data_IF_268377632522
#
_entry.id   IF_268377632522
#
_cell.length_a   1.000
_cell.length_b   1.000
_cell.length_c   1.000
_cell.angle_alpha   90.00
_cell.angle_beta   90.00
_cell.angle_gamma   90.00
#
_symmetry.space_group_name_H-M   'P 1'
#
loop_
_entity.id
_entity.type
_entity.pdbx_description
1 polymer ?
#
# COMPACT_ATOMS: atom_id res chain seq x y z
N UNK A 1 14.52 9.13 -18.14
CA UNK A 1 12.69 9.41 -19.44
C UNK A 1 11.38 9.42 -18.31
N UNK A 2 11.32 10.31 -18.39
CA UNK A 2 10.03 10.88 -17.24
C UNK A 2 8.77 10.47 -17.78
N UNK A 3 7.90 10.02 -16.40
CA UNK A 3 6.89 9.26 -16.41
C UNK A 3 6.17 9.85 -15.37
N UNK A 4 5.76 11.12 -15.19
CA UNK A 4 4.75 11.80 -14.16
C UNK A 4 3.54 11.07 -14.20
N UNK A 5 2.51 10.21 -13.46
CA UNK A 5 1.37 9.76 -13.96
C UNK A 5 0.57 10.90 -13.74
N UNK A 6 0.33 12.02 -14.40
CA UNK A 6 -0.63 12.74 -14.67
C UNK A 6 -1.85 12.08 -14.81
N UNK A 7 -3.08 12.78 -14.58
CA UNK A 7 -4.39 12.30 -14.69
C UNK A 7 -4.54 13.50 -16.22
N UNK A 8 -5.30 13.09 -17.70
CA UNK A 8 -5.57 13.41 -18.63
C UNK A 8 -7.18 13.09 -18.51
N UNK A 9 -7.95 14.28 -18.05
CA UNK A 9 -9.47 14.04 -18.39
C UNK A 9 -9.56 14.37 -20.03
N UNK A 10 -10.48 13.59 -20.24
CA UNK A 10 -10.92 13.66 -21.67
C UNK A 10 -12.45 13.59 -21.36
N UNK A 11 -13.06 14.58 -21.46
CA UNK A 11 -14.75 14.93 -22.01
C UNK A 11 -14.89 14.29 -23.45
N UNK A 12 -15.69 13.54 -23.32
CA UNK A 12 -16.80 13.38 -24.67
C UNK A 12 -17.69 13.18 -23.72
N UNK A 13 -18.95 13.65 -24.30
CA UNK A 13 -20.08 14.15 -24.80
C UNK A 13 -20.79 13.80 -26.39
N UNK A 14 -21.96 12.80 -26.37
CA UNK A 14 -22.87 13.04 -27.61
C UNK A 14 -22.49 12.52 -28.57
N UNK A 15 -23.02 11.03 -28.19
CA UNK A 15 -24.17 10.56 -29.31
C UNK A 15 -24.68 9.21 -29.37
N UNK A 16 -25.80 8.54 -29.09
CA UNK A 16 -27.29 8.93 -29.99
C UNK A 16 -27.70 7.45 -29.93
N UNK A 17 -29.34 7.80 -29.23
CA UNK A 17 -30.45 6.71 -28.57
C UNK A 17 -30.68 5.37 -29.98
N UNK A 18 -31.22 4.45 -29.55
CA UNK A 18 -31.64 3.98 -30.32
C UNK A 18 -32.42 2.64 -28.95
N UNK A 19 -33.64 3.17 -28.97
CA UNK A 19 -34.78 2.06 -28.20
C UNK A 19 -35.20 0.80 -29.13
N UNK A 20 -35.17 -0.45 -28.05
CA UNK A 20 -35.82 -1.70 -28.49
C UNK A 20 -36.12 -2.27 -27.16
N UNK A 21 -37.78 -1.99 -27.17
CA UNK A 21 -38.69 -2.45 -26.91
C UNK A 21 -38.53 -4.51 -26.98
N UNK A 22 -38.55 -5.36 -25.73
CA UNK A 22 -39.59 -6.28 -26.18
C UNK A 22 -40.03 -6.59 -24.46
N UNK A 23 -41.23 -6.82 -24.30
CA UNK A 23 -42.28 -7.42 -23.46
C UNK A 23 -41.87 -8.93 -23.14
N UNK A 24 -41.77 -9.93 -21.99
CA UNK A 24 -42.96 -10.52 -21.66
C UNK A 24 -42.12 -11.81 -20.83
N UNK A 25 -42.90 -11.83 -19.19
CA UNK A 25 -43.28 -12.97 -18.31
C UNK A 25 -44.27 -13.92 -18.73
N UNK A 26 -44.37 -14.78 -17.81
CA UNK A 26 -44.09 -15.33 -16.36
C UNK A 26 -43.74 -16.90 -16.65
N UNK A 27 -43.39 -17.12 -15.57
CA UNK A 27 -43.64 -19.05 -14.98
C UNK A 27 -42.43 -19.29 -14.08
N UNK A 28 -42.64 -19.96 -13.25
CA UNK A 28 -43.50 -20.30 -11.81
C UNK A 28 -43.31 -21.08 -10.99
N UNK A 29 -43.14 -20.66 -9.76
CA UNK A 29 -43.63 -21.44 -8.47
C UNK A 29 -42.65 -22.82 -8.47
N UNK A 30 -41.75 -23.06 -7.06
CA UNK A 30 -42.23 -24.07 -5.92
C UNK A 30 -40.67 -23.50 -4.89
N UNK A 31 -41.25 -23.25 -3.99
CA UNK A 31 -41.52 -23.15 -2.33
C UNK A 31 -40.91 -24.66 -2.03
N UNK A 32 -39.94 -24.75 -0.95
CA UNK A 32 -39.89 -25.92 -0.24
C UNK A 32 -38.75 -25.88 0.82
N UNK A 33 -39.72 -25.50 1.91
CA UNK A 33 -39.02 -25.38 3.21
C UNK A 33 -37.87 -26.54 3.86
N UNK A 34 -36.98 -26.22 4.31
CA UNK A 34 -36.17 -27.90 4.85
C UNK A 34 -34.74 -26.83 5.21
N UNK A 35 -35.62 -26.33 6.58
CA UNK A 35 -34.64 -26.81 7.54
C UNK A 35 -33.28 -28.21 8.16
N UNK A 36 -31.78 -27.87 7.76
CA UNK A 36 -31.53 -28.93 8.73
C UNK A 36 -30.35 -28.10 9.93
N UNK A 37 -30.98 -28.43 11.01
CA UNK A 37 -29.44 -28.29 12.38
C UNK A 37 -28.69 -29.33 11.66
N UNK A 38 -27.36 -28.71 11.83
CA UNK A 38 -26.57 -29.62 12.36
C UNK A 38 -24.64 -28.36 12.10
N UNK A 39 -24.55 -27.85 13.10
CA UNK A 39 -22.80 -27.54 13.94
C UNK A 39 -21.89 -28.00 12.87
N UNK A 40 -21.33 -27.15 11.87
CA UNK A 40 -20.36 -27.67 11.09
C UNK A 40 -19.49 -26.47 11.62
N UNK A 41 -18.66 -26.83 12.77
CA UNK A 41 -17.01 -26.02 12.70
C UNK A 41 -16.45 -25.40 12.10
N UNK A 42 -16.52 -24.18 13.33
CA UNK A 42 -15.13 -23.62 13.29
C UNK A 42 -14.29 -24.45 13.46
N UNK A 43 -13.89 -24.38 12.43
CA UNK A 43 -12.10 -24.96 11.48
C UNK A 43 -11.63 -23.86 11.84
N UNK A 44 -10.90 -23.33 13.23
CA UNK A 44 -9.38 -23.23 13.40
C UNK A 44 -8.68 -21.92 12.47
N UNK A 45 -9.84 -20.70 11.90
CA UNK A 45 -9.02 -19.68 11.89
C UNK A 45 -7.36 -19.12 12.86
N UNK A 46 -6.62 -19.58 13.33
CA UNK A 46 -5.28 -19.04 13.70
C UNK A 46 -5.44 -17.84 13.99
N UNK A 47 -5.53 -17.17 14.74
CA UNK A 47 -5.38 -15.49 14.99
C UNK A 47 -4.41 -14.94 14.04
N UNK A 48 -4.25 -13.96 13.52
CA UNK A 48 -2.96 -13.41 12.67
C UNK A 48 -2.13 -13.24 14.07
N UNK A 49 -0.84 -13.99 13.67
CA UNK A 49 0.75 -14.00 15.05
C UNK A 49 0.52 -12.88 15.85
N UNK A 50 0.16 -13.30 17.59
CA UNK A 50 0.29 -12.36 17.78
C UNK A 50 2.23 -11.60 18.49
N UNK A 51 2.29 -10.88 17.58
CA UNK A 51 3.44 -9.79 17.74
C UNK A 51 4.73 -10.05 16.65
N UNK A 52 4.60 -9.40 15.56
CA UNK A 52 5.48 -8.88 14.77
C UNK A 52 6.98 -8.00 15.34
N UNK A 53 8.23 -8.63 14.97
CA UNK A 53 9.39 -7.59 15.94
C UNK A 53 9.38 -7.08 14.23
N UNK A 54 10.37 -5.86 14.84
CA UNK A 54 10.90 -5.36 13.70
C UNK A 54 12.87 -5.09 14.08
N UNK A 55 13.34 -5.97 13.75
CA UNK A 55 14.50 -6.01 14.25
C UNK A 55 15.75 -4.95 13.75
N UNK A 56 15.62 -5.05 12.25
CA UNK A 56 16.50 -3.83 11.43
C UNK A 56 15.92 -2.39 10.83
N UNK A 57 15.27 -1.98 11.90
CA UNK A 57 14.53 -0.60 11.49
C UNK A 57 15.46 0.63 11.36
N UNK A 58 15.61 1.36 9.98
CA UNK A 58 15.74 2.82 10.29
C UNK A 58 15.41 3.58 9.63
N UNK A 59 14.76 4.89 10.30
CA UNK A 59 13.98 5.67 9.88
C UNK A 59 14.84 7.23 9.87
N UNK A 60 15.08 7.65 8.13
CA UNK A 60 15.57 8.98 8.19
C UNK A 60 14.61 10.00 7.71
N UNK A 61 15.21 11.16 7.85
CA UNK A 61 14.20 12.24 7.44
C UNK A 61 14.87 13.47 6.34
N UNK A 62 14.63 13.44 5.39
CA UNK A 62 14.61 14.13 3.90
C UNK A 62 14.07 15.69 4.19
N UNK A 63 14.18 16.12 4.71
CA UNK A 63 14.01 17.79 4.98
C UNK A 63 14.95 18.86 4.75
N UNK A 64 16.04 18.54 4.70
CA UNK A 64 17.28 19.78 4.58
C UNK A 64 18.04 19.78 2.96
N UNK A 65 18.67 20.87 3.17
CA UNK A 65 18.61 21.35 1.65
C UNK A 65 19.47 20.42 1.04
N UNK A 66 20.60 19.58 1.16
CA UNK A 66 21.35 18.87 0.86
C UNK A 66 20.54 17.18 1.18
N UNK A 67 20.20 16.79 -0.15
CA UNK A 67 19.13 15.82 -0.31
C UNK A 67 19.47 14.37 0.24
N UNK A 68 20.59 13.98 0.61
CA UNK A 68 21.78 13.15 0.79
C UNK A 68 22.34 13.63 2.21
N UNK A 69 22.00 14.23 2.55
CA UNK A 69 21.90 14.44 4.14
C UNK A 69 20.48 14.07 5.06
N UNK A 70 20.75 13.21 5.18
CA UNK A 70 19.94 12.09 5.43
C UNK A 70 19.82 11.40 7.33
N UNK A 71 19.68 12.47 8.48
CA UNK A 71 20.02 12.11 9.79
C UNK A 71 18.72 11.17 9.69
N UNK A 72 19.13 10.46 11.05
CA UNK A 72 18.30 9.09 11.51
C UNK A 72 17.06 9.36 12.75
N UNK A 73 16.19 9.47 12.57
CA UNK A 73 14.96 9.61 13.64
C UNK A 73 15.56 9.02 14.77
N UNK A 74 15.54 9.70 15.79
CA UNK A 74 14.94 8.88 16.76
C UNK A 74 13.59 8.16 17.42
N UNK A 75 13.94 7.10 17.39
CA UNK A 75 12.94 6.12 17.89
C UNK A 75 11.77 6.72 19.07
N UNK A 76 12.20 7.95 19.51
CA UNK A 76 11.28 8.06 20.45
C UNK A 76 10.41 9.22 19.79
N UNK A 77 10.77 9.90 18.87
CA UNK A 77 10.14 10.68 17.47
C UNK A 77 8.00 9.62 17.35
N UNK A 78 7.81 11.31 17.11
CA UNK A 78 5.98 10.37 16.53
C UNK A 78 6.27 10.43 15.60
N UNK A 79 7.25 10.76 14.22
CA UNK A 79 7.43 10.60 13.08
C UNK A 79 7.95 8.88 12.98
N UNK A 80 8.92 8.53 13.65
CA UNK A 80 9.11 7.26 14.05
C UNK A 80 8.60 6.26 13.64
N UNK A 81 7.65 6.64 14.95
CA UNK A 81 6.62 5.82 15.38
C UNK A 81 5.14 5.38 14.65
N UNK A 82 5.20 6.54 13.64
CA UNK A 82 4.28 6.46 12.48
C UNK A 82 4.26 5.77 11.53
N UNK A 83 5.97 6.23 11.19
CA UNK A 83 6.28 5.41 10.11
C UNK A 83 6.79 3.83 10.22
N UNK A 84 7.01 3.50 11.68
CA UNK A 84 6.89 1.90 12.38
C UNK A 84 6.09 1.44 12.17
N UNK A 85 4.58 2.12 12.46
CA UNK A 85 3.30 1.28 12.72
C UNK A 85 2.78 1.32 11.02
N UNK A 86 3.29 2.06 9.72
CA UNK A 86 2.47 1.58 8.45
C UNK A 86 3.62 0.50 8.02
N UNK A 87 4.70 0.76 8.68
CA UNK A 87 5.36 -0.41 7.69
C UNK A 87 4.74 -1.85 8.68
N UNK A 88 4.72 -1.56 9.69
CA UNK A 88 4.35 -2.93 10.41
C UNK A 88 2.69 -3.93 9.91
N UNK A 89 1.97 -2.64 9.70
CA UNK A 89 1.12 -2.90 8.99
C UNK A 89 0.63 -3.15 7.84
N UNK A 90 1.85 -2.77 6.85
CA UNK A 90 1.50 -3.13 5.43
C UNK A 90 2.63 -4.66 5.28
N UNK A 91 3.29 -5.11 6.13
CA UNK A 91 4.29 -6.13 6.07
C UNK A 91 3.07 -7.42 6.59
N UNK A 92 2.69 -7.44 7.92
CA UNK A 92 1.23 -7.99 8.47
C UNK A 92 0.17 -8.08 7.48
N UNK A 93 -0.19 -7.38 6.32
CA UNK A 93 -1.17 -7.38 5.79
C UNK A 93 -0.55 -7.91 4.64
N UNK A 94 0.38 -8.19 4.26
CA UNK A 94 1.32 -9.10 3.15
C UNK A 94 1.51 -10.34 3.66
N UNK A 95 1.54 -10.70 5.26
CA UNK A 95 1.69 -11.90 5.55
C UNK A 95 0.21 -13.08 5.72
N UNK A 96 -0.64 -12.30 6.07
CA UNK A 96 -1.70 -12.50 6.06
C UNK A 96 -2.25 -13.75 5.02
N UNK A 97 -2.90 -14.56 5.27
CA UNK A 97 -3.24 -15.71 4.38
C UNK A 97 -3.57 -15.08 2.99
N UNK A 98 -5.06 -14.35 2.94
CA UNK A 98 -4.96 -13.84 1.98
C UNK A 98 -4.26 -12.87 1.01
N UNK A 99 -3.32 -12.49 1.96
CA UNK A 99 -2.01 -11.21 1.53
C UNK A 99 -1.16 -12.07 0.47
N UNK A 100 -0.57 -13.47 1.51
CA UNK A 100 0.46 -14.53 0.76
C UNK A 100 -0.33 -15.21 -0.52
N UNK A 101 -1.44 -15.18 -0.74
CA UNK A 101 -2.61 -15.67 -1.71
C UNK A 101 -2.21 -14.67 -2.86
N UNK A 102 -2.27 -13.76 -2.87
CA UNK A 102 -2.29 -12.31 -3.30
C UNK A 102 -1.08 -12.18 -4.27
N UNK A 103 0.33 -11.90 -3.19
CA UNK A 103 1.60 -12.19 -3.54
C UNK A 103 2.06 -13.39 -4.59
N UNK A 104 1.37 -14.83 -4.33
CA UNK A 104 1.42 -15.87 -5.39
C UNK A 104 1.17 -15.43 -6.57
N UNK A 105 0.23 -15.00 -6.76
CA UNK A 105 -0.88 -14.90 -8.11
C UNK A 105 0.12 -13.74 -8.25
N UNK A 106 0.60 -12.77 -8.13
CA UNK A 106 1.49 -11.49 -8.52
C UNK A 106 2.49 -11.67 -9.00
N UNK A 107 3.35 -12.82 -8.29
CA UNK A 107 4.25 -13.37 -8.83
C UNK A 107 4.15 -14.41 -10.01
N UNK A 108 3.31 -15.16 -10.00
CA UNK A 108 3.05 -15.55 -11.56
C UNK A 108 2.39 -14.56 -12.86
N UNK A 109 1.37 -13.79 -12.71
CA UNK A 109 1.27 -12.61 -13.28
C UNK A 109 2.91 -11.83 -13.98
N UNK A 110 3.08 -11.80 -12.92
CA UNK A 110 4.64 -10.99 -13.45
C UNK A 110 5.64 -11.79 -14.06
N UNK A 111 6.07 -13.38 -13.78
CA UNK A 111 6.56 -14.01 -14.58
C UNK A 111 6.09 -14.60 -16.02
N UNK A 112 4.76 -14.82 -16.19
CA UNK A 112 4.09 -15.28 -17.43
C UNK A 112 4.81 -13.33 -18.34
N UNK A 113 4.30 -12.52 -17.85
CA UNK A 113 4.51 -11.10 -18.24
C UNK A 113 5.57 -10.91 -19.13
N UNK A 114 6.79 -11.20 -18.17
CA UNK A 114 7.75 -11.39 -18.40
C UNK A 114 8.18 -12.29 -19.57
N UNK A 115 8.14 -13.55 -19.43
CA UNK A 115 8.10 -14.88 -20.62
C UNK A 115 7.68 -14.83 -21.89
N UNK A 116 6.12 -13.70 -21.80
CA UNK A 116 5.79 -13.27 -23.11
C UNK A 116 6.48 -12.12 -23.74
N UNK A 117 7.04 -11.60 -23.30
CA UNK A 117 8.00 -10.55 -23.58
C UNK A 117 9.23 -10.89 -24.10
N UNK A 118 9.74 -12.24 -23.93
CA UNK A 118 10.99 -12.66 -24.57
C UNK A 118 11.93 -12.33 -23.64
N UNK A 119 11.99 -11.77 -22.02
CA UNK A 119 13.00 -11.54 -21.44
C UNK A 119 13.32 -13.13 -20.60
N UNK A 120 14.47 -12.96 -21.01
CA UNK A 120 15.32 -14.32 -20.62
C UNK A 120 16.02 -14.36 -19.09
N UNK A 121 16.17 -12.56 -18.52
CA UNK A 121 17.15 -12.58 -17.68
C UNK A 121 16.13 -12.29 -16.23
N UNK A 122 15.08 -12.57 -16.10
CA UNK A 122 14.61 -12.40 -14.51
C UNK A 122 14.85 -13.97 -14.32
N UNK A 123 15.23 -14.09 -12.61
CA UNK A 123 16.11 -15.16 -11.98
C UNK A 123 15.21 -16.49 -12.11
N UNK A 124 13.98 -16.49 -12.96
CA UNK A 124 13.39 -17.71 -12.91
C UNK A 124 12.90 -17.57 -14.46
N UNK A 125 13.58 -19.17 -15.26
CA UNK A 125 13.69 -19.69 -16.94
C UNK A 125 12.45 -20.36 -16.54
N UNK A 126 11.45 -20.68 -16.38
CA UNK A 126 10.68 -21.96 -16.32
C UNK A 126 9.08 -21.55 -16.29
N UNK A 127 8.46 -22.31 -16.19
CA UNK A 127 6.96 -22.09 -16.60
C UNK A 127 6.73 -22.26 -14.77
N UNK A 128 6.86 -20.94 -14.49
CA UNK A 128 6.48 -20.84 -13.06
C UNK A 128 4.97 -21.00 -12.13
N UNK A 129 4.25 -20.83 -13.16
CA UNK A 129 2.73 -21.17 -12.95
C UNK A 129 2.93 -22.63 -12.23
N UNK A 130 3.59 -23.31 -12.95
CA UNK A 130 3.82 -25.25 -13.10
C UNK A 130 4.44 -25.42 -11.39
N UNK A 131 4.80 -24.57 -11.10
CA UNK A 131 6.23 -24.88 -10.16
C UNK A 131 5.60 -23.85 -8.78
N UNK A 132 4.06 -23.90 -8.95
CA UNK A 132 3.44 -23.08 -7.48
C UNK A 132 4.19 -23.40 -6.14
N UNK A 133 4.90 -24.45 -6.23
CA UNK A 133 5.77 -24.55 -4.89
C UNK A 133 7.12 -23.78 -4.71
N UNK A 134 7.72 -23.45 -6.14
CA UNK A 134 8.56 -22.31 -5.62
C UNK A 134 8.15 -21.11 -5.63
N UNK A 135 6.92 -20.39 -6.25
CA UNK A 135 6.46 -19.42 -5.97
C UNK A 135 6.38 -19.43 -4.29
N UNK A 136 5.71 -19.92 -3.64
CA UNK A 136 5.32 -20.03 -2.05
C UNK A 136 6.84 -20.11 -1.89
N UNK A 137 8.05 -20.46 -1.71
CA UNK A 137 9.20 -20.54 -1.49
C UNK A 137 9.78 -19.07 -1.68
N UNK A 138 9.65 -18.76 -2.80
CA UNK A 138 10.07 -16.79 -2.94
C UNK A 138 8.95 -16.31 -2.13
N UNK A 139 7.88 -15.97 -2.36
CA UNK A 139 7.33 -15.33 -1.10
C UNK A 139 7.42 -15.18 -0.10
N UNK A 140 7.57 -16.49 0.68
CA UNK A 140 8.33 -16.68 1.79
C UNK A 140 9.77 -15.87 2.31
N UNK A 141 10.43 -16.38 1.30
CA UNK A 141 12.33 -15.42 1.74
C UNK A 141 11.97 -13.91 1.20
N UNK A 142 10.94 -13.59 0.32
CA UNK A 142 10.84 -12.30 0.45
C UNK A 142 10.07 -11.48 1.53
N UNK A 143 8.91 -12.48 2.19
CA UNK A 143 8.68 -12.04 3.71
C UNK A 143 9.11 -12.23 5.12
N UNK A 144 10.29 -12.95 4.85
CA UNK A 144 11.20 -13.10 5.89
C UNK A 144 12.50 -11.79 5.65
N UNK A 145 12.40 -11.24 4.29
CA UNK A 145 13.30 -10.60 4.17
C UNK A 145 12.77 -9.16 4.51
N UNK A 146 11.80 -9.12 4.23
CA UNK A 146 11.37 -7.52 4.59
C UNK A 146 10.58 -7.51 6.02
N UNK A 147 10.30 -8.13 6.97
CA UNK A 147 10.02 -8.80 8.16
C UNK A 147 11.59 -8.82 8.95
N UNK A 148 12.68 -9.37 8.41
CA UNK A 148 14.18 -8.97 9.57
C UNK A 148 14.54 -8.11 8.69
N UNK A 149 14.42 -7.31 7.64
CA UNK A 149 15.80 -6.56 7.31
C UNK A 149 14.87 -5.66 6.32
N UNK A 150 13.73 -4.93 6.89
CA UNK A 150 13.17 -3.88 6.04
C UNK A 150 13.83 -3.17 5.93
N UNK A 151 13.23 -2.28 3.91
CA UNK A 151 13.70 -1.51 3.25
C UNK A 151 14.23 -0.16 4.42
N UNK A 152 15.14 0.40 3.81
CA UNK A 152 15.54 2.04 4.66
C UNK A 152 14.08 2.33 4.43
N UNK A 153 13.74 3.25 5.42
CA UNK A 153 12.62 4.55 5.12
C UNK A 153 13.13 5.69 5.51
N UNK A 154 13.00 7.20 4.33
CA UNK A 154 13.31 7.98 4.53
C UNK A 154 11.49 8.92 4.53
N UNK A 155 11.73 9.66 5.64
CA UNK A 155 10.93 10.63 5.77
C UNK A 155 10.67 12.19 4.28
N UNK A 156 9.94 11.82 3.71
CA UNK A 156 10.45 13.50 2.92
C UNK A 156 9.43 14.17 2.74
N UNK A 157 10.11 15.60 2.52
CA UNK A 157 9.22 16.97 2.42
C UNK A 157 9.12 16.69 0.72
N UNK A 158 9.63 16.10 -0.08
CA UNK A 158 9.93 16.48 -1.58
C UNK A 158 9.46 15.39 -2.63
N UNK A 159 8.12 14.54 -1.94
CA UNK A 159 7.33 14.11 -2.78
C UNK A 159 6.03 14.58 -2.80
N UNK A 160 5.53 13.54 -4.20
CA UNK A 160 4.41 13.78 -4.96
C UNK A 160 3.92 13.06 -4.90
N UNK A 161 2.90 12.78 -3.59
CA UNK A 161 1.82 11.17 -3.97
C UNK A 161 2.16 10.70 -2.31
N UNK A 162 1.93 9.66 -1.65
CA UNK A 162 1.73 9.15 -0.38
C UNK A 162 3.60 8.34 -0.18
N UNK A 163 3.46 7.86 -1.14
CA UNK A 163 5.06 7.06 -0.93
C UNK A 163 5.53 6.91 -2.43
N UNK A 164 6.82 6.46 -2.22
CA UNK A 164 7.47 6.26 -3.71
C UNK A 164 8.41 4.70 -3.18
N UNK A 165 8.91 4.02 -3.73
CA UNK A 165 9.91 3.06 -3.55
C UNK A 165 11.28 3.48 -5.05
N UNK A 166 12.45 3.41 -4.78
CA UNK A 166 13.45 3.50 -5.50
C UNK A 166 14.23 2.28 -5.40
N UNK A 167 14.14 1.57 -6.51
CA UNK A 167 15.00 -0.11 -6.69
C UNK A 167 16.33 -0.29 -6.56
N UNK A 168 17.31 -0.64 -6.15
CA UNK A 168 18.89 -0.75 -6.61
C UNK A 168 19.21 -2.25 -7.12
N UNK A 169 20.09 -2.21 -8.01
CA UNK A 169 20.62 -4.04 -8.17
C UNK A 169 21.19 -4.28 -7.02
N UNK A 170 20.68 -5.47 -7.08
CA UNK A 170 20.82 -6.55 -5.91
C UNK A 170 22.02 -8.12 -6.16
N UNK A 171 20.90 -8.13 -7.38
CA UNK A 171 21.62 -9.34 -7.74
C UNK A 171 22.96 -10.18 -8.24
N UNK A 172 23.92 -9.37 -7.83
CA UNK A 172 25.38 -9.81 -7.59
C UNK A 172 26.00 -10.56 -7.14
N UNK A 173 25.62 -11.78 -7.03
CA UNK A 173 25.84 -12.97 -6.12
C UNK A 173 25.66 -13.06 -4.96
N UNK A 174 24.77 -12.61 -4.47
CA UNK A 174 24.28 -12.47 -2.94
C UNK A 174 22.32 -13.02 -3.24
N UNK A 175 21.68 -13.42 -2.15
CA UNK A 175 20.58 -13.95 -2.11
C UNK A 175 19.91 -12.23 -1.84
N UNK A 176 18.81 -12.57 -1.79
CA UNK A 176 17.77 -10.84 -2.41
C UNK A 176 17.62 -10.75 -0.52
N UNK A 177 18.21 -9.15 -0.31
CA UNK A 177 17.74 -8.45 0.84
C UNK A 177 17.41 -7.33 0.73
N UNK A 178 16.06 -6.86 1.18
CA UNK A 178 14.85 -5.94 1.10
C UNK A 178 15.51 -4.70 1.47
N UNK A 179 16.66 -4.73 2.02
CA UNK A 179 17.40 -3.48 2.63
C UNK A 179 18.53 -2.95 2.01
N UNK A 180 18.92 -3.72 0.87
CA UNK A 180 20.15 -3.43 0.37
C UNK A 180 18.73 -3.21 -1.31
N UNK A 181 18.49 -3.78 -1.48
CA UNK A 181 17.14 -3.90 -2.86
C UNK A 181 16.52 -2.34 -3.00
N UNK A 182 15.94 -1.74 -2.05
CA UNK A 182 15.20 -0.67 -1.62
C UNK A 182 15.84 0.49 -1.35
N UNK A 183 15.26 1.75 -1.35
CA UNK A 183 15.10 2.55 -0.61
C UNK A 183 13.50 3.28 -0.50
N UNK A 184 12.99 3.08 0.68
CA UNK A 184 11.59 3.41 0.44
C UNK A 184 10.84 4.96 1.03
N UNK A 185 10.44 5.80 0.49
CA UNK A 185 10.12 7.27 0.80
C UNK A 185 9.05 7.33 1.06
N UNK A 186 8.54 8.16 1.96
CA UNK A 186 7.04 8.57 2.40
C UNK A 186 6.99 9.71 2.58
N UNK A 187 5.76 10.24 2.16
CA UNK A 187 5.50 11.89 1.90
C UNK A 187 5.48 12.47 3.79
N UNK A 188 7.08 13.30 3.96
CA UNK A 188 6.11 13.96 5.17
C UNK A 188 4.79 14.87 5.81
N UNK A 189 4.73 15.46 4.34
CA UNK A 189 3.57 16.74 4.76
C UNK A 189 2.59 15.60 5.47
N UNK A 190 2.14 14.46 4.68
CA UNK A 190 1.15 13.61 4.96
C UNK A 190 1.41 13.23 6.75
N UNK A 191 2.44 12.82 6.96
CA UNK A 191 2.83 12.35 8.41
C UNK A 191 2.78 13.55 8.83
N UNK A 192 2.98 14.59 8.88
CA UNK A 192 3.30 15.84 9.97
C UNK A 192 1.85 16.41 10.20
N UNK A 193 1.01 16.14 9.03
CA UNK A 193 -0.85 16.16 9.24
C UNK A 193 -1.41 15.30 9.75
N UNK A 194 -0.76 13.94 9.67
CA UNK A 194 -1.32 12.86 10.53
C UNK A 194 -0.91 13.06 11.98
N UNK A 195 0.11 13.48 12.47
CA UNK A 195 0.63 13.99 13.26
C UNK A 195 -0.27 14.95 14.60
N UNK A 196 -0.27 15.85 13.61
CA UNK A 196 -1.29 17.30 13.93
C UNK A 196 -2.64 17.02 14.41
N UNK A 197 -3.13 15.99 13.65
CA UNK A 197 -4.50 15.84 13.60
C UNK A 197 -4.67 14.64 15.56
N UNK A 198 -3.85 13.61 15.21
CA UNK A 198 -3.46 12.86 16.26
C UNK A 198 -3.79 13.76 17.59
N UNK A 199 -2.29 14.91 17.60
CA UNK A 199 -2.91 15.99 18.94
C UNK A 199 -3.82 16.59 19.29
N UNK A 200 -4.54 16.97 18.29
CA UNK A 200 -5.76 17.51 18.31
C UNK A 200 -7.21 16.66 18.43
N UNK A 201 -6.73 15.21 18.97
CA UNK A 201 -7.93 14.50 19.23
C UNK A 201 -8.40 13.74 18.01
N UNK A 202 -7.91 14.27 16.99
CA UNK A 202 -9.19 13.88 15.74
C UNK A 202 -8.48 12.86 15.78
N UNK A 203 -9.67 11.72 15.93
CA UNK A 203 -8.68 9.99 16.38
C UNK A 203 -9.60 9.93 14.82
N UNK A 204 -10.61 9.70 14.29
CA UNK A 204 -11.27 9.25 12.86
C UNK A 204 -10.59 10.19 11.64
N UNK A 205 -9.49 10.97 11.18
CA UNK A 205 -8.78 11.88 10.51
C UNK A 205 -7.61 11.34 10.84
N UNK A 206 -6.90 10.74 12.17
CA UNK A 206 -5.47 10.05 12.24
C UNK A 206 -6.21 8.35 11.24
N UNK A 207 -6.77 7.80 11.69
CA UNK A 207 -6.91 6.86 10.93
C UNK A 207 -6.93 6.71 9.62
N UNK A 208 -7.41 7.81 8.70
CA UNK A 208 -7.60 7.85 7.81
C UNK A 208 -6.27 8.04 6.95
N UNK A 209 -5.17 8.57 7.79
CA UNK A 209 -4.37 8.87 7.55
C UNK A 209 -2.97 7.80 7.56
N UNK A 210 -3.71 6.66 8.78
CA UNK A 210 -2.86 5.55 8.77
C UNK A 210 -3.25 5.08 7.79
N UNK A 211 -4.46 4.14 7.09
CA UNK A 211 -4.78 3.66 6.50
C UNK A 211 -4.17 3.79 5.24
N UNK A 212 -4.69 5.28 4.59
CA UNK A 212 -3.94 5.69 3.60
C UNK A 212 -2.43 5.43 3.54
N UNK A 213 -1.81 5.72 4.21
CA UNK A 213 0.12 5.26 4.14
C UNK A 213 0.07 4.11 4.71
N UNK A 214 -0.64 3.42 5.27
CA UNK A 214 -0.42 1.49 5.45
C UNK A 214 -0.72 1.31 3.97
N UNK A 215 -2.04 1.93 2.94
CA UNK A 215 -2.01 0.88 1.63
C UNK A 215 -0.86 1.59 1.05
N UNK A 216 -0.49 2.78 0.64
CA UNK A 216 0.08 3.31 -0.42
C UNK A 216 1.88 2.36 0.54
N UNK A 217 2.14 2.20 1.34
CA UNK A 217 3.13 1.32 2.17
C UNK A 217 3.22 -0.03 1.76
N UNK A 218 2.03 -1.00 1.75
CA UNK A 218 2.07 -2.12 0.77
C UNK A 218 2.24 -1.99 -0.48
N UNK A 219 1.68 -1.24 -1.46
CA UNK A 219 1.46 -1.09 -2.59
C UNK A 219 2.72 -1.12 -3.00
N UNK A 220 3.89 0.16 -1.96
CA UNK A 220 5.08 0.01 -2.50
C UNK A 220 6.35 -1.35 -2.36
N UNK A 221 6.32 -1.48 -1.01
CA UNK A 221 6.56 -3.17 -1.08
C UNK A 221 6.18 -4.28 -2.09
N UNK A 222 5.01 -3.60 -3.00
CA UNK A 222 4.73 -4.91 -4.06
C UNK A 222 6.10 -4.37 -5.33
N UNK A 223 6.65 -3.51 -5.23
CA UNK A 223 7.27 -3.07 -5.90
C UNK A 223 8.77 -3.23 -5.65
N UNK A 224 8.91 -3.30 -4.17
CA UNK A 224 9.84 -4.30 -3.49
C UNK A 224 10.11 -6.06 -4.06
N UNK A 225 8.81 -6.42 -3.73
CA UNK A 225 8.97 -7.75 -4.75
C UNK A 225 9.36 -8.24 -5.66
N UNK A 226 8.61 -6.97 -6.65
CA UNK A 226 8.95 -7.10 -8.16
C UNK A 226 10.45 -6.96 -8.44
N UNK A 227 11.87 -6.41 -7.63
CA UNK A 227 13.05 -6.28 -7.85
C UNK A 227 13.20 -7.72 -7.36
N UNK A 228 13.14 -8.26 -6.35
CA UNK A 228 13.12 -9.74 -6.12
C UNK A 228 13.69 -10.44 -7.36
N UNK A 229 12.64 -10.93 -7.99
CA UNK A 229 12.19 -10.99 -9.27
C UNK A 229 13.00 -11.17 -10.58
N UNK A 230 13.49 -9.68 -10.43
CA UNK A 230 14.14 -9.07 -11.67
C UNK A 230 15.76 -8.72 -11.49
N UNK A 231 16.34 -8.82 -10.16
CA UNK A 231 17.54 -8.66 -9.95
C UNK A 231 18.22 -6.87 -9.77
N UNK A 232 17.02 -6.07 -10.34
CA UNK A 232 17.82 -4.80 -11.05
C UNK A 232 16.70 -3.80 -10.60
N UNK A 233 17.11 -2.78 -10.43
CA UNK A 233 16.04 -1.46 -10.51
C UNK A 233 15.59 -1.18 -11.21
N UNK A 234 15.75 -1.14 -12.76
CA UNK A 234 15.51 -0.34 -14.03
C UNK A 234 14.34 -1.54 -14.62
N UNK A 235 14.33 -2.86 -14.39
CA UNK A 235 13.10 -3.34 -15.05
C UNK A 235 11.80 -3.46 -14.85
N UNK A 236 10.97 -2.73 -15.48
CA UNK A 236 9.54 -2.32 -15.02
C UNK A 236 8.69 -3.45 -15.15
N UNK A 237 7.71 -3.43 -14.11
CA UNK A 237 6.29 -4.39 -14.38
C UNK A 237 5.84 -4.89 -15.80
N UNK A 238 5.37 -5.89 -16.29
CA UNK A 238 4.50 -6.01 -17.37
C UNK A 238 3.45 -5.23 -17.25
N UNK A 239 2.77 -4.90 -18.90
CA UNK A 239 1.71 -3.57 -18.60
C UNK A 239 0.42 -4.49 -18.59
N UNK A 240 0.40 -5.56 -18.65
CA UNK A 240 -0.19 -6.80 -18.34
C UNK A 240 -1.14 -6.61 -16.58
N UNK A 241 0.49 -6.50 -15.90
CA UNK A 241 0.52 -6.86 -14.09
C UNK A 241 -0.31 -5.13 -14.02
N UNK A 242 -1.76 -5.19 -14.05
CA UNK A 242 -1.66 -3.90 -13.91
C UNK A 242 -3.33 -3.96 -13.55
N UNK A 243 -3.86 -2.77 -12.69
CA UNK A 243 -5.11 -2.47 -12.42
C UNK A 243 -6.57 -2.34 -13.49
N UNK A 244 -7.51 -2.55 -14.02
CA UNK A 244 -8.52 -2.65 -15.19
C UNK A 244 -8.18 -1.35 -15.21
N UNK A 245 -8.46 -0.72 -17.18
CA UNK A 245 -8.90 0.76 -17.33
C UNK A 245 -7.67 1.28 -16.83
N UNK A 246 -6.72 1.13 -16.15
CA UNK A 246 -5.10 1.99 -16.14
C UNK A 246 -4.33 1.47 -16.78
N UNK A 247 -4.27 0.88 -17.90
CA UNK A 247 -3.06 0.06 -18.37
C UNK A 247 -2.18 1.51 -19.00
N UNK A 248 -1.19 1.36 -18.74
CA UNK A 248 0.50 2.32 -19.35
C UNK A 248 1.04 1.90 -19.75
N UNK A 249 1.56 1.79 -20.30
CA UNK A 249 2.94 1.37 -21.27
C UNK A 249 3.67 0.58 -20.22
N UNK A 250 3.77 0.82 -19.32
CA UNK A 250 4.47 0.05 -18.07
C UNK A 250 3.17 -0.68 -17.08
N UNK A 251 3.48 -2.04 -16.67
CA UNK A 251 2.46 -2.19 -15.53
C UNK A 251 2.46 -1.80 -14.32
N UNK A 252 1.20 -1.79 -13.35
CA UNK A 252 1.70 -1.05 -11.86
C UNK A 252 1.66 -2.17 -10.67
N UNK A 253 2.09 -2.81 -10.34
CA UNK A 253 2.01 -3.60 -9.53
C UNK A 253 1.27 -3.97 -8.05
N UNK A 254 1.64 -2.78 -7.54
CA UNK A 254 1.02 -2.11 -6.39
C UNK A 254 -0.39 -2.54 -6.24
N UNK A 255 -1.24 -1.43 -7.60
CA UNK A 255 -1.96 -2.07 -7.77
C UNK A 255 -3.10 -2.90 -8.04
N UNK A 256 -2.02 -4.18 -8.80
CA UNK A 256 -2.47 -5.16 -9.17
C UNK A 256 -2.87 -6.00 -8.54
N UNK A 257 -2.04 -6.12 -7.14
CA UNK A 257 -2.04 -6.74 -5.62
C UNK A 257 -3.27 -6.22 -5.39
N UNK A 258 -3.56 -4.73 -5.00
CA UNK A 258 -4.43 -4.70 -4.61
C UNK A 258 -6.28 -4.97 -4.76
N UNK A 259 -5.98 -4.72 -6.27
CA UNK A 259 -7.11 -6.16 -6.55
C UNK A 259 -7.04 -7.39 -6.58
N UNK A 260 -5.72 -8.21 -6.65
CA UNK A 260 -6.08 -9.55 -5.85
C UNK A 260 -6.65 -9.50 -4.81
N UNK A 261 -6.38 -8.95 -3.85
CA UNK A 261 -6.01 -8.89 -1.97
C UNK A 261 -7.63 -8.06 -2.03
N UNK A 262 -7.81 -6.58 -2.12
CA UNK A 262 -8.99 -5.98 -1.40
C UNK A 262 -10.07 -6.12 -2.41
N UNK A 263 -9.65 -6.39 -4.16
CA UNK A 263 -10.29 -5.95 -5.26
C UNK A 263 -10.82 -4.74 -5.37
N UNK A 264 -10.24 -3.77 -4.91
CA UNK A 264 -10.87 -2.28 -5.26
C UNK A 264 -9.15 -1.53 -4.90
N UNK A 265 -8.83 -0.14 -5.40
CA UNK A 265 -7.46 0.69 -5.12
C UNK A 265 -8.27 1.97 -3.96
N UNK A 266 -7.80 1.87 -3.13
CA UNK A 266 -8.10 3.21 -2.26
C UNK A 266 -7.75 4.61 -2.85
N UNK A 267 -8.24 5.57 -2.60
CA UNK A 267 -7.71 6.94 -3.47
C UNK A 267 -8.31 8.04 -2.57
N UNK A 268 -7.44 8.93 -2.05
CA UNK A 268 -8.23 9.91 -1.40
C UNK A 268 -8.51 10.99 -2.06
N UNK A 269 -9.37 11.78 -2.14
CA UNK A 269 -10.23 13.05 -2.24
C UNK A 269 -10.83 14.43 -1.71
N UNK A 270 -9.72 15.77 -2.18
CA UNK A 270 -10.15 16.25 -0.98
C UNK A 270 -12.24 16.94 -1.26
N UNK A 271 -12.19 17.17 0.75
CA UNK A 271 -13.18 18.29 0.16
C UNK A 271 -12.80 19.24 1.02
N UNK A 272 -13.98 20.52 -0.07
CA UNK A 272 -13.46 21.81 0.09
C UNK A 272 -14.17 22.25 1.53
N UNK A 273 -14.93 21.41 2.26
CA UNK A 273 -16.00 22.15 3.46
C UNK A 273 -14.79 21.28 4.81
N UNK A 274 -13.90 21.08 4.32
CA UNK A 274 -13.49 19.79 5.68
C UNK A 274 -12.89 21.27 6.17
N UNK A 275 -12.71 20.82 8.19
CA UNK A 275 -12.48 21.93 9.01
C UNK A 275 -10.62 21.72 8.85
N UNK A 276 -9.94 20.94 8.41
CA UNK A 276 -8.74 21.02 8.16
C UNK A 276 -8.27 21.53 7.00
N UNK A 277 -9.06 22.11 6.15
CA UNK A 277 -8.71 22.49 4.82
C UNK A 277 -7.66 21.36 4.02
N UNK A 278 -6.54 21.89 3.82
CA UNK A 278 -5.32 21.25 2.79
C UNK A 278 -5.30 20.35 3.47
N UNK A 279 -4.79 20.24 4.47
CA UNK A 279 -4.06 19.24 6.25
C UNK A 279 -5.13 17.89 6.34
N UNK A 280 -6.33 17.94 5.74
CA UNK A 280 -7.48 16.76 5.80
C UNK A 280 -6.18 15.26 4.97
N UNK A 281 -6.85 14.23 5.33
CA UNK A 281 -6.29 13.52 5.03
C UNK A 281 -7.21 13.36 3.70
N UNK A 282 -8.47 13.71 3.55
CA UNK A 282 -9.83 13.68 2.35
C UNK A 282 -10.33 12.40 2.95
N UNK A 283 -11.53 12.37 1.94
CA UNK A 283 -12.29 11.01 1.99
C UNK A 283 -11.98 10.33 1.25
N UNK A 284 -11.89 8.87 1.82
CA UNK A 284 -11.52 7.52 1.13
C UNK A 284 -12.16 7.09 0.49
N UNK A 285 -11.57 6.49 -0.73
CA UNK A 285 -12.87 6.33 -1.50
C UNK A 285 -12.28 4.54 -2.54
N UNK A 286 -12.56 3.75 -2.29
CA UNK A 286 -12.34 2.39 -2.85
C UNK A 286 -13.15 2.82 -4.22
N UNK A 287 -12.02 2.29 -5.02
CA UNK A 287 -12.76 2.32 -6.56
C UNK A 287 -12.02 1.16 -7.44
N UNK A 288 -12.94 -0.05 -7.37
CA UNK A 288 -13.13 -1.69 -8.37
C UNK A 288 -13.26 -1.46 -9.98
N UNK A 289 -12.80 -0.47 -10.47
CA UNK A 289 -12.55 -0.24 -12.38
C UNK A 289 -13.95 0.16 -12.47
N UNK A 290 -15.27 -0.18 -11.90
CA UNK A 290 -16.42 -0.07 -12.37
C UNK A 290 -17.31 1.27 -11.37
N UNK A 291 -17.14 1.26 -10.12
CA UNK A 291 -17.85 1.77 -9.32
C UNK A 291 -17.17 2.05 -8.36
N UNK A 292 -16.99 3.70 -7.79
CA UNK A 292 -16.73 3.71 -6.39
C UNK A 292 -17.40 3.98 -5.47
N UNK A 293 -17.04 3.86 -4.31
CA UNK A 293 -17.82 3.38 -3.11
C UNK A 293 -17.04 4.02 -1.95
N UNK A 294 -17.85 4.63 -0.38
CA UNK A 294 -16.74 5.11 0.61
C UNK A 294 -16.54 4.01 1.19
N UNK A 295 -14.84 4.40 1.49
CA UNK A 295 -14.10 3.73 2.73
C UNK A 295 -15.08 3.46 4.11
N UNK A 296 -15.86 2.32 4.05
CA UNK A 296 -16.25 1.56 5.07
C UNK A 296 -15.29 2.29 6.43
N UNK A 297 -16.20 2.85 7.58
CA UNK A 297 -15.00 3.06 9.00
C UNK A 297 -15.21 1.88 9.71
N UNK A 298 -15.81 1.29 9.79
CA UNK A 298 -15.66 -0.29 10.42
C UNK A 298 -14.47 -0.96 9.68
N UNK A 299 -14.74 -1.50 8.57
CA UNK A 299 -13.92 -2.00 7.89
C UNK A 299 -12.45 -0.76 7.96
N UNK A 300 -11.83 0.38 7.86
CA UNK A 300 -11.40 0.81 7.98
C UNK A 300 -10.10 0.05 9.49
N UNK A 301 -11.58 0.65 10.80
CA UNK A 301 -10.99 0.17 12.18
C UNK A 301 -10.18 -1.06 12.35
N UNK A 302 -11.52 -2.32 11.30
CA UNK A 302 -10.88 -3.69 11.32
C UNK A 302 -9.18 -3.72 10.53
N UNK A 303 -8.92 -3.26 9.59
CA UNK A 303 -7.96 -3.56 8.90
C UNK A 303 -6.75 -2.58 9.55
N UNK A 304 -6.78 -1.16 10.34
CA UNK A 304 -5.74 -0.99 11.53
C UNK A 304 -5.75 -1.32 12.41
N UNK A 305 -6.75 -2.66 13.11
CA UNK A 305 -6.36 -3.28 13.94
C UNK A 305 -5.54 -4.71 13.22
N UNK A 306 -5.40 -5.01 12.41
CA UNK A 306 -4.57 -6.30 11.92
C UNK A 306 -5.83 -6.97 12.36
N UNK A 307 -6.77 -7.48 12.13
CA UNK A 307 -8.30 -7.84 11.55
C UNK A 307 -8.59 -7.68 10.17
N UNK A 308 -7.89 -8.31 9.31
CA UNK A 308 -8.07 -7.84 7.83
C UNK A 308 -9.12 -8.51 7.13
N UNK A 309 -10.26 -8.30 6.57
CA UNK A 309 -11.00 -7.98 6.29
C UNK A 309 -10.83 -7.65 5.29
N UNK A 310 -10.56 -8.61 3.98
CA UNK A 310 -10.37 -7.63 2.54
C UNK A 310 -11.31 -7.13 1.57
N UNK A 311 -12.57 -7.84 1.74
CA UNK A 311 -13.75 -7.69 1.40
C UNK A 311 -14.88 -7.01 2.36
N UNK A 312 -14.68 -5.60 1.80
CA UNK A 312 -15.42 -4.57 2.30
C UNK A 312 -16.79 -4.70 1.65
N UNK A 313 -18.49 -4.28 2.73
CA UNK A 313 -19.50 -4.82 2.25
C UNK A 313 -19.59 -3.38 1.60
N UNK A 314 -20.02 -3.69 -0.16
CA UNK A 314 -20.30 -2.70 -0.69
C UNK A 314 -21.51 -1.99 -0.93
N UNK A 315 -22.61 -2.80 -0.16
CA UNK A 315 -24.21 -2.26 0.04
C UNK A 315 -24.84 -0.92 0.89
N UNK A 316 -23.39 -1.11 1.70
CA UNK A 316 -23.53 0.37 2.60
C UNK A 316 -23.42 1.36 1.99
N UNK A 317 -22.64 1.72 1.12
CA UNK A 317 -21.64 2.96 0.42
C UNK A 317 -21.89 3.30 -0.80
N UNK A 318 -23.11 3.26 -1.41
CA UNK A 318 -23.43 3.81 -2.45
C UNK A 318 -22.54 5.39 -2.80
N UNK A 319 -21.64 5.75 -3.29
CA UNK A 319 -20.94 6.68 -3.97
C UNK A 319 -22.53 7.39 -4.47
N UNK A 320 -22.93 8.74 -3.74
CA UNK A 320 -24.17 9.29 -4.91
C UNK A 320 -23.71 10.76 -5.87
N UNK A 321 -24.34 10.51 -6.91
CA UNK A 321 -22.99 11.93 -7.85
C UNK A 321 -23.33 12.93 -6.94
N UNK A 322 -24.14 13.43 -5.79
CA UNK A 322 -24.02 14.59 -4.89
C UNK A 322 -22.43 14.78 -4.72
N UNK A 323 -21.95 13.46 -4.22
CA UNK A 323 -20.76 12.99 -3.23
C UNK A 323 -19.94 13.87 -4.42
N UNK A 324 -19.93 13.11 -5.37
CA UNK A 324 -18.94 13.56 -6.22
C UNK A 324 -18.75 15.40 -6.97
N UNK A 325 -19.79 15.72 -6.74
CA UNK A 325 -19.97 17.75 -7.04
C UNK A 325 -19.19 18.55 -5.93
N UNK A 326 -18.87 17.83 -4.45
CA UNK A 326 -18.23 18.26 -3.42
C UNK A 326 -16.62 18.11 -3.62
N UNK A 327 -16.32 17.02 -4.49
CA UNK A 327 -14.82 16.47 -4.53
C UNK A 327 -14.46 17.10 -5.39
N UNK A 328 -13.62 17.96 -5.65
CA UNK A 328 -13.01 17.99 -7.41
C UNK A 328 -11.76 18.10 -7.90
N UNK A 329 -11.22 17.37 -6.37
CA UNK A 329 -9.67 17.52 -6.84
C UNK A 329 -9.05 15.49 -6.19
N UNK A 330 -8.19 15.13 -6.39
CA UNK A 330 -7.50 14.13 -5.60
C UNK A 330 -6.00 14.60 -4.80
N UNK A 331 -6.48 14.36 -3.15
CA UNK A 331 -5.52 15.11 -2.19
C UNK A 331 -4.17 15.04 -2.96
N UNK A 332 -3.73 14.32 -4.02
CA UNK A 332 -2.36 14.60 -4.21
C UNK A 332 -2.32 15.91 -4.92
N UNK A 333 -2.94 16.17 -5.81
CA UNK A 333 -3.33 17.68 -6.83
C UNK A 333 -2.93 18.62 -6.00
N UNK A 334 -3.77 18.03 -4.78
CA UNK A 334 -4.04 19.58 -3.70
C UNK A 334 -2.78 20.06 -2.45
N UNK A 335 -2.17 18.71 -2.09
CA UNK A 335 -0.76 18.97 -1.39
C UNK A 335 0.54 19.71 -1.97
N UNK A 336 0.17 19.49 -3.63
CA UNK A 336 1.13 20.11 -4.48
C UNK A 336 2.31 19.61 -4.54
N UNK A 337 3.65 20.06 -5.31
CA UNK A 337 4.68 19.58 -5.83
C UNK A 337 5.29 19.62 -4.03
N UNK A 338 6.28 18.41 -3.56
CA UNK A 338 6.91 18.53 -2.49
C UNK A 338 8.18 20.14 -2.55
N UNK A 339 8.30 19.65 -1.36
CA UNK A 339 9.36 20.99 -1.28
C UNK A 339 10.80 21.11 -1.87
N UNK A 340 11.40 21.52 -2.95
CA UNK A 340 12.33 21.23 -3.99
C UNK A 340 12.53 20.02 -4.86
N UNK A 341 13.28 20.03 -5.59
CA UNK A 341 13.64 19.14 -6.54
C UNK A 341 13.55 17.51 -6.05
N UNK A 342 12.69 16.29 -6.55
CA UNK A 342 12.88 15.25 -6.26
C UNK A 342 13.96 14.51 -6.45
N UNK A 343 14.25 13.83 -5.52
CA UNK A 343 15.69 13.36 -5.28
C UNK A 343 15.88 11.82 -5.30
N UNK A 344 16.05 11.98 -7.37
CA UNK A 344 15.99 10.29 -8.00
C UNK A 344 17.80 10.23 -8.77
N UNK A 345 18.21 9.70 -7.85
CA UNK A 345 20.13 8.93 -8.46
C UNK A 345 19.44 7.91 -8.74
N UNK A 346 19.92 7.73 -9.96
CA UNK A 346 20.24 6.56 -10.61
C UNK A 346 20.93 5.45 -10.04
N UNK A 347 21.79 5.58 -9.12
CA UNK A 347 22.26 4.55 -8.05
C UNK A 347 22.63 4.83 -7.14
N UNK A 348 22.27 3.87 -6.19
CA UNK A 348 21.67 4.32 -4.30
C UNK A 348 22.51 3.57 -3.66
N UNK A 349 24.11 3.15 -4.40
CA UNK A 349 24.75 2.05 -3.87
C UNK A 349 25.49 3.23 -2.29
N UNK A 350 26.51 3.86 -2.65
CA UNK A 350 26.76 4.86 -1.77
C UNK A 350 26.04 5.38 -0.51
N UNK A 351 24.53 5.65 -1.00
CA UNK A 351 23.43 5.99 -0.10
C UNK A 351 22.94 5.08 1.05
N UNK A 352 22.84 4.02 -0.08
CA UNK A 352 22.47 2.28 1.21
C UNK A 352 23.44 2.12 1.53
N UNK A 353 25.05 2.29 1.39
CA UNK A 353 26.13 1.83 2.09
C UNK A 353 25.67 2.84 3.46
N UNK A 354 25.95 4.32 3.36
CA UNK A 354 25.64 5.01 4.50
C UNK A 354 24.89 4.91 5.67
N UNK A 355 23.26 4.51 4.93
CA UNK A 355 21.89 4.48 5.81
C UNK A 355 22.47 3.02 6.43
N UNK A 356 22.74 2.13 5.87
CA UNK A 356 23.14 0.85 6.60
C UNK A 356 24.18 0.74 7.59
N UNK A 357 25.09 1.64 7.22
CA UNK A 357 26.13 1.59 8.08
C UNK A 357 26.01 2.39 9.73
N UNK A 358 24.41 2.89 9.52
CA UNK A 358 24.35 3.63 10.93
C UNK A 358 23.99 2.62 12.29
N UNK A 359 23.65 3.14 13.19
CA UNK A 359 22.50 2.05 14.34
C UNK A 359 21.61 2.10 14.25
N UNK A 360 21.04 0.63 14.28
CA UNK A 360 20.29 -0.31 13.71
C UNK A 360 18.90 0.40 15.50
N UNK A 361 17.49 0.14 14.97
CA UNK A 361 16.55 0.52 16.07
C UNK A 361 15.92 -1.20 15.69
N UNK A 362 15.85 -0.92 17.27
CA UNK A 362 15.66 -2.88 17.49
C UNK A 362 13.94 -2.58 17.89
N UNK A 363 12.33 -2.83 17.78
CA UNK A 363 11.30 -2.74 18.02
C UNK A 363 10.38 -4.12 18.56
N UNK A 364 10.79 -4.43 19.69
CA UNK A 364 10.39 -5.78 20.30
C UNK A 364 9.21 -5.89 20.05
N UNK A 365 7.86 -6.41 20.25
CA UNK A 365 6.78 -7.03 20.24
C UNK A 365 5.89 -6.20 21.57
N UNK A 366 6.55 -6.12 22.79
CA UNK A 366 5.60 -4.77 23.97
C UNK A 366 5.79 -3.41 23.15
N UNK A 367 6.82 -2.89 22.70
CA UNK A 367 7.10 -1.42 22.23
C UNK A 367 6.42 -1.60 20.84
N UNK A 368 6.02 -2.62 20.20
CA UNK A 368 5.48 -2.86 18.76
C UNK A 368 4.07 -2.64 19.06
N UNK A 369 3.64 -3.25 19.77
CA UNK A 369 2.31 -3.27 20.68
C UNK A 369 1.98 -1.86 20.79
N UNK A 370 2.64 -1.12 21.81
CA UNK A 370 2.50 -0.15 22.41
C UNK A 370 2.36 1.09 20.89
N UNK A 371 3.38 1.21 19.78
CA UNK A 371 2.61 1.56 18.74
C UNK A 371 1.84 1.84 17.88
N UNK A 372 1.31 -0.08 17.66
CA UNK A 372 -0.26 -0.08 17.38
C UNK A 372 -1.47 0.21 17.92
N UNK A 373 -1.46 0.17 18.87
CA UNK A 373 -2.38 1.22 19.83
C UNK A 373 -2.77 2.14 19.35
N UNK A 374 -1.84 3.08 19.13
CA UNK A 374 -2.54 4.57 18.25
C UNK A 374 -3.32 4.25 17.58
N UNK A 375 -4.04 3.37 16.41
CA UNK A 375 -5.11 3.74 15.42
C UNK A 375 -5.95 3.56 16.52
N UNK A 376 -6.27 3.55 17.79
CA UNK A 376 -7.21 3.13 18.62
C UNK A 376 -7.48 4.45 19.41
N UNK A 377 -5.97 5.20 19.50
CA UNK A 377 -6.02 5.97 20.82
C UNK A 377 -4.87 6.86 20.52
N UNK A 378 -4.92 8.17 19.38
CA UNK A 378 -3.79 8.54 18.85
C UNK A 378 -2.72 9.08 20.17
N UNK A 379 -3.22 9.28 21.50
CA UNK A 379 -2.00 9.71 22.34
C UNK A 379 -0.98 8.64 22.54
N UNK A 380 -1.09 7.49 22.22
CA UNK A 380 0.10 6.67 22.12
C UNK A 380 0.86 6.77 20.82
N UNK A 381 0.31 8.02 20.05
CA UNK A 381 1.87 8.45 18.96
C UNK A 381 2.92 9.20 19.92
N UNK A 382 2.72 9.71 20.79
CA UNK A 382 3.82 10.00 22.17
C UNK A 382 4.20 8.97 22.67
N UNK A 383 5.99 9.09 22.85
CA UNK A 383 6.77 7.93 23.62
C UNK A 383 6.36 8.40 25.08
N UNK A 384 6.33 7.31 25.81
CA UNK A 384 6.19 7.33 27.18
C UNK A 384 7.26 8.52 27.39
N UNK A 385 6.81 9.77 28.74
CA UNK A 385 7.20 10.49 28.98
C UNK A 385 7.38 11.87 28.19
N UNK A 386 6.97 11.68 26.93
CA UNK A 386 6.62 13.26 26.07
C UNK A 386 5.62 13.96 26.33
N UNK A 387 5.47 14.52 27.19
CA UNK A 387 3.91 15.69 26.91
C UNK A 387 3.98 16.62 26.38
#
# INVERSE_FOLDING_TARGET
MSYSGGYLSVNNDASGSVSRSRSRSPGGRRSRSGTPSSTRRDEDVRPPLPGGMLPNVRVFEQSRSDPEDMPQLSKLSRTFRFVVFVMHFAISMLESPDGREALIDTAGALCDGWTMRGRRNHLFRADVRQQRNLLIEQVDAFLDSIRENPPNMVVSSRLVGEGVVQRQDWAHGRGFNAKWAAMFRLNGRIIDDAIEAAEDGLLEEFQRFLLLMGIATVHELIHVFVAQFVGNGRDLTPPQVNFPGRGTASGESGRFYERQLIGFVVQSYYDRNHPLGERQPGDLVAYDGNQRYEVDRDWMRDMLNLNFRFHMDRRLSSWTRSTHRQMDRAMQDVRGPGIGDDFRSSDLTGILERMNNKPVDHIEGEELHGIMKMARDPRYIKARGQS
#
